data_IF_349826966083
#
_entry.id   IF_349826966083
#
_cell.length_a   1.000
_cell.length_b   1.000
_cell.length_c   1.000
_cell.angle_alpha   90.00
_cell.angle_beta   90.00
_cell.angle_gamma   90.00
#
_symmetry.space_group_name_H-M   'P 1'
#
loop_
_entity.id
_entity.type
_entity.pdbx_description
1 polymer ?
#
# COMPACT_ATOMS: atom_id res chain seq x y z
N UNK A 1 -6.26 16.24 11.02
CA UNK A 1 -7.55 17.25 11.30
C UNK A 1 -7.09 18.72 11.68
N UNK A 2 -6.18 18.77 12.67
CA UNK A 2 -6.72 19.98 13.17
C UNK A 2 -5.87 21.46 12.09
N UNK A 3 -4.67 21.09 11.45
CA UNK A 3 -3.80 21.97 10.39
C UNK A 3 -5.46 22.17 9.32
N UNK A 4 -6.31 21.49 9.38
CA UNK A 4 -7.04 21.55 8.23
C UNK A 4 -8.36 22.57 8.68
N UNK A 5 -8.97 22.14 9.79
CA UNK A 5 -9.79 23.03 10.11
C UNK A 5 -9.52 24.34 10.98
N UNK A 6 -7.97 25.18 11.07
CA UNK A 6 -7.24 25.77 11.03
C UNK A 6 -7.87 27.26 9.77
N UNK A 7 -7.30 26.33 8.08
CA UNK A 7 -7.60 26.70 7.04
C UNK A 7 -8.85 27.04 6.71
N UNK A 8 -10.06 26.36 7.19
CA UNK A 8 -11.16 26.06 6.42
C UNK A 8 -11.67 27.47 6.35
N UNK A 9 -11.78 29.05 6.77
CA UNK A 9 -11.70 30.03 6.71
C UNK A 9 -11.27 30.68 5.47
N UNK A 10 -10.17 30.48 5.53
CA UNK A 10 -9.23 31.20 4.67
C UNK A 10 -9.58 30.77 3.37
N UNK A 11 -9.31 29.17 3.07
CA UNK A 11 -9.41 28.66 2.17
C UNK A 11 -10.59 28.77 1.07
N UNK A 12 -10.80 29.51 -0.57
CA UNK A 12 -11.78 29.25 -1.56
C UNK A 12 -12.57 27.74 -1.84
N UNK A 13 -11.33 27.11 -1.85
CA UNK A 13 -12.24 25.54 -2.18
C UNK A 13 -11.21 24.32 -1.19
N UNK A 14 -11.41 23.26 -0.97
CA UNK A 14 -11.17 22.33 -0.43
C UNK A 14 -11.34 20.89 -1.29
N UNK A 15 -10.08 20.34 -1.77
CA UNK A 15 -10.21 19.04 -2.42
C UNK A 15 -10.28 18.03 -2.36
N UNK A 16 -11.21 17.00 -1.71
CA UNK A 16 -11.65 16.14 -1.12
C UNK A 16 -11.81 14.88 -2.61
N UNK A 17 -11.40 13.17 -1.75
CA UNK A 17 -11.59 12.36 -2.78
C UNK A 17 -13.13 11.93 -1.95
N UNK A 18 -13.94 12.50 -1.01
CA UNK A 18 -15.41 12.25 -0.66
C UNK A 18 -16.02 13.22 -0.56
N UNK A 19 -17.31 13.26 -1.09
CA UNK A 19 -17.88 15.10 -1.07
C UNK A 19 -18.86 14.07 0.61
N UNK A 20 -18.93 13.13 0.94
CA UNK A 20 -19.21 12.85 2.63
C UNK A 20 -18.23 12.91 3.12
N UNK A 21 -18.00 13.85 4.18
CA UNK A 21 -16.62 13.85 4.88
C UNK A 21 -17.77 14.21 6.40
N UNK A 22 -17.01 12.74 7.35
CA UNK A 22 -17.69 13.09 8.74
C UNK A 22 -16.90 13.80 9.49
N UNK A 23 -18.22 14.50 10.18
CA UNK A 23 -17.30 15.73 11.20
C UNK A 23 -17.13 16.63 10.72
N UNK A 24 -17.46 16.67 9.50
CA UNK A 24 -17.06 18.37 8.80
C UNK A 24 -18.21 19.25 8.82
N UNK A 25 -17.58 20.67 9.01
CA UNK A 25 -18.35 21.65 9.66
C UNK A 25 -19.13 22.14 8.38
N UNK A 26 -20.92 22.31 8.33
CA UNK A 26 -21.73 22.40 7.43
C UNK A 26 -21.48 23.63 6.55
N UNK A 27 -20.99 24.43 7.79
CA UNK A 27 -21.15 25.97 6.97
C UNK A 27 -19.82 26.07 5.89
N UNK A 28 -19.19 24.83 5.69
CA UNK A 28 -17.89 25.47 4.92
C UNK A 28 -18.32 23.81 3.56
N UNK A 29 -19.73 23.40 3.51
CA UNK A 29 -19.48 22.19 2.86
C UNK A 29 -19.49 22.30 1.42
N UNK A 30 -20.35 24.16 0.87
CA UNK A 30 -20.00 24.54 -0.49
C UNK A 30 -18.59 24.62 -0.78
N UNK A 31 -17.47 24.81 -0.04
CA UNK A 31 -16.00 24.62 -0.57
C UNK A 31 -15.68 23.43 -0.96
N UNK A 32 -16.32 22.18 -0.94
CA UNK A 32 -16.17 21.14 -1.08
C UNK A 32 -15.72 20.84 -2.84
N UNK A 33 -14.92 20.62 -3.30
CA UNK A 33 -15.06 20.27 -4.69
C UNK A 33 -14.36 18.64 -5.18
N UNK A 34 -15.22 17.52 -5.44
CA UNK A 34 -14.44 16.40 -5.16
C UNK A 34 -13.87 15.67 -6.62
N UNK A 35 -12.59 15.40 -6.26
CA UNK A 35 -12.05 15.24 -7.12
C UNK A 35 -11.51 13.42 -6.85
N UNK A 36 -10.91 12.73 -8.29
CA UNK A 36 -10.48 11.53 -8.30
C UNK A 36 -9.02 11.69 -7.70
N UNK A 37 -8.72 10.49 -7.03
CA UNK A 37 -7.25 10.26 -6.49
C UNK A 37 -6.20 10.94 -7.02
N UNK A 38 -5.24 11.62 -6.55
CA UNK A 38 -4.34 12.20 -7.27
C UNK A 38 -3.21 10.93 -7.37
N UNK A 39 -3.02 10.66 -8.30
CA UNK A 39 -1.76 9.62 -8.81
C UNK A 39 -1.31 9.42 -9.83
N UNK A 40 -0.19 9.42 -9.67
CA UNK A 40 0.92 9.58 -10.82
C UNK A 40 0.83 8.64 -12.06
N UNK A 41 1.25 9.68 -12.86
CA UNK A 41 0.24 9.70 -14.74
C UNK A 41 0.94 8.13 -15.31
N UNK A 42 2.12 8.08 -14.67
CA UNK A 42 2.23 6.20 -15.36
C UNK A 42 1.35 5.42 -14.59
N UNK A 43 0.90 5.39 -13.24
CA UNK A 43 -0.15 4.23 -12.98
C UNK A 43 -1.53 4.18 -13.91
N UNK A 44 -1.74 4.94 -14.72
CA UNK A 44 -2.82 5.07 -15.55
C UNK A 44 -2.42 4.10 -17.37
N UNK A 45 -1.13 4.27 -17.52
CA UNK A 45 -0.21 3.43 -18.46
C UNK A 45 -0.15 1.91 -18.28
N UNK A 46 -0.14 1.57 -16.65
CA UNK A 46 -0.05 0.34 -16.36
C UNK A 46 -0.96 -0.65 -16.91
N UNK A 47 -0.56 -1.75 -17.38
CA UNK A 47 -1.12 -2.80 -18.11
C UNK A 47 -1.00 -3.63 -17.50
N UNK A 48 -2.48 -4.22 -16.95
CA UNK A 48 -2.40 -5.79 -15.89
C UNK A 48 -1.75 -7.14 -16.98
N UNK A 49 -0.45 -6.99 -16.73
CA UNK A 49 0.43 -8.27 -17.34
C UNK A 49 -0.82 -9.96 -16.69
N UNK A 50 -1.43 -9.92 -17.64
CA UNK A 50 -1.73 -11.61 -17.82
C UNK A 50 -0.86 -12.61 -18.50
N UNK A 51 0.59 -12.68 -17.85
CA UNK A 51 1.77 -13.96 -18.53
C UNK A 51 1.38 -14.85 -17.32
N UNK A 52 1.32 -16.05 -18.32
CA UNK A 52 1.48 -17.26 -17.29
C UNK A 52 2.68 -16.96 -16.70
N UNK A 53 2.41 -16.61 -14.95
CA UNK A 53 4.12 -16.67 -14.57
C UNK A 53 4.62 -17.76 -13.97
N UNK A 54 5.88 -18.44 -13.45
CA UNK A 54 6.13 -19.35 -13.24
C UNK A 54 6.11 -19.52 -12.05
N UNK A 55 6.44 -18.13 -11.04
CA UNK A 55 6.01 -18.41 -10.03
C UNK A 55 4.48 -17.13 -9.45
N UNK A 56 3.85 -17.39 -8.15
CA UNK A 56 3.32 -16.30 -7.74
C UNK A 56 4.12 -15.71 -6.97
N UNK A 57 3.30 -14.17 -7.23
CA UNK A 57 4.64 -13.53 -6.79
C UNK A 57 3.85 -12.29 -5.78
N UNK A 58 4.10 -12.44 -4.23
CA UNK A 58 3.79 -11.77 -3.87
C UNK A 58 4.48 -10.58 -3.03
N UNK A 59 3.60 -9.63 -3.20
CA UNK A 59 4.20 -7.66 -3.45
C UNK A 59 3.70 -7.70 -1.51
N UNK A 60 4.64 -7.23 -0.50
CA UNK A 60 4.74 -7.00 0.84
C UNK A 60 4.90 -5.51 1.36
N UNK A 61 4.01 -3.95 1.33
CA UNK A 61 4.54 -2.93 1.37
C UNK A 61 3.76 -2.35 2.62
N UNK A 62 4.39 -2.21 3.58
CA UNK A 62 4.42 -1.57 4.61
C UNK A 62 4.03 0.32 4.88
N UNK A 63 4.56 1.35 4.46
CA UNK A 63 5.10 2.22 3.83
C UNK A 63 5.91 2.71 5.04
N UNK A 64 6.53 4.01 5.20
CA UNK A 64 7.40 4.02 6.19
C UNK A 64 7.61 3.98 7.66
N UNK A 65 6.41 3.74 8.20
CA UNK A 65 5.86 3.10 9.53
C UNK A 65 5.28 1.86 9.60
N UNK A 66 5.19 0.95 8.69
CA UNK A 66 4.33 -0.44 8.76
C UNK A 66 5.04 -1.79 8.60
N UNK A 67 6.15 -1.52 7.88
CA UNK A 67 6.83 -2.55 7.43
C UNK A 67 7.55 -3.41 8.57
N UNK A 68 7.56 -3.03 9.92
CA UNK A 68 8.40 -4.21 10.74
C UNK A 68 6.93 -5.01 11.20
N UNK A 69 6.10 -5.04 11.14
CA UNK A 69 4.79 -6.07 11.83
C UNK A 69 4.64 -6.89 10.70
N UNK A 70 5.24 -6.85 9.73
CA UNK A 70 5.14 -7.67 8.57
C UNK A 70 5.99 -8.28 9.08
N UNK A 71 7.01 -8.12 8.57
CA UNK A 71 8.16 -8.61 8.80
C UNK A 71 8.07 -10.22 9.80
N UNK A 72 7.38 -9.72 11.02
CA UNK A 72 7.22 -10.44 12.17
C UNK A 72 5.98 -11.23 12.29
N UNK A 73 4.99 -10.97 11.38
CA UNK A 73 3.75 -11.60 11.36
C UNK A 73 3.49 -12.79 10.01
N UNK A 74 3.85 -11.97 9.19
CA UNK A 74 3.85 -12.85 7.71
C UNK A 74 4.86 -13.67 7.90
N UNK A 75 6.04 -14.12 8.47
CA UNK A 75 7.03 -14.98 8.27
C UNK A 75 6.53 -16.54 7.89
N UNK A 76 5.50 -16.85 9.08
CA UNK A 76 5.01 -18.38 8.76
C UNK A 76 3.91 -18.62 7.98
N UNK A 77 2.96 -17.80 7.45
CA UNK A 77 2.08 -17.74 6.32
C UNK A 77 2.64 -17.66 5.44
N UNK A 78 3.92 -16.72 5.06
CA UNK A 78 4.45 -17.31 3.75
C UNK A 78 5.46 -18.80 3.57
N UNK A 79 6.28 -18.98 5.08
CA UNK A 79 6.66 -20.30 4.90
C UNK A 79 5.31 -21.38 4.59
N UNK A 80 3.99 -21.10 5.14
CA UNK A 80 3.24 -22.23 4.87
C UNK A 80 2.73 -22.69 3.09
N UNK A 81 2.62 -20.71 3.13
CA UNK A 81 2.43 -21.02 1.46
C UNK A 81 3.40 -21.70 0.25
N UNK A 82 4.32 -21.15 0.75
CA UNK A 82 5.60 -21.36 0.06
C UNK A 82 5.54 -23.56 -0.27
N UNK A 83 4.82 -23.94 0.79
CA UNK A 83 4.88 -25.24 0.73
C UNK A 83 4.05 -26.27 -0.42
N UNK A 84 2.80 -25.35 -0.57
CA UNK A 84 1.91 -26.09 -1.52
C UNK A 84 2.52 -24.95 -2.51
N UNK A 85 2.81 -23.89 -2.93
CA UNK A 85 3.19 -23.29 -4.29
C UNK A 85 4.54 -22.56 -4.39
N UNK A 86 5.23 -22.50 -5.68
CA UNK A 86 6.70 -21.88 -5.76
C UNK A 86 5.88 -20.20 -5.77
N UNK A 87 6.90 -19.43 -5.03
CA UNK A 87 6.38 -18.34 -5.13
C UNK A 87 7.55 -17.40 -4.49
N UNK A 88 7.54 -15.78 -5.42
CA UNK A 88 8.61 -15.18 -4.99
C UNK A 88 8.00 -13.78 -4.34
N UNK A 89 8.62 -13.21 -3.32
CA UNK A 89 8.64 -12.13 -2.42
C UNK A 89 8.97 -10.93 -2.32
N UNK A 90 8.75 -10.47 -2.92
CA UNK A 90 8.99 -8.94 -2.85
C UNK A 90 8.59 -7.88 -1.71
N UNK A 91 9.35 -7.96 -0.61
CA UNK A 91 9.20 -7.21 0.55
C UNK A 91 9.82 -6.19 0.96
N UNK A 92 8.97 -4.85 1.33
CA UNK A 92 9.52 -3.64 1.42
C UNK A 92 9.77 -4.01 3.41
N UNK A 93 10.86 -3.51 3.87
CA UNK A 93 11.53 -3.90 5.36
C UNK A 93 11.76 -2.31 5.68
N UNK A 94 12.62 -2.17 7.17
CA UNK A 94 13.51 -1.53 6.79
C UNK A 94 14.87 -1.59 6.30
N UNK A 95 16.15 -0.47 6.70
CA UNK A 95 16.89 -0.82 5.98
C UNK A 95 18.08 -2.09 6.95
N UNK A 96 17.90 -1.89 8.07
CA UNK A 96 18.62 -2.38 9.19
C UNK A 96 18.17 -3.88 8.92
N UNK A 97 17.03 -4.21 8.51
CA UNK A 97 16.64 -6.05 8.00
C UNK A 97 16.33 -5.98 7.05
N UNK A 98 17.28 -5.74 5.82
CA UNK A 98 17.14 -6.25 4.57
C UNK A 98 17.42 -7.41 4.53
N UNK A 99 19.40 -7.21 5.07
CA UNK A 99 19.69 -8.64 5.05
C UNK A 99 19.35 -9.87 5.59
N UNK A 100 18.32 -9.84 7.11
CA UNK A 100 18.06 -10.86 7.96
C UNK A 100 16.99 -11.32 7.31
N UNK A 101 16.08 -10.42 6.71
CA UNK A 101 14.81 -10.86 6.31
C UNK A 101 15.75 -11.82 4.90
N UNK A 102 16.00 -11.39 4.09
CA UNK A 102 16.36 -12.01 2.66
C UNK A 102 16.73 -13.34 2.99
N UNK A 103 18.06 -12.91 3.64
CA UNK A 103 18.93 -14.72 4.34
C UNK A 103 17.86 -15.81 4.84
N UNK A 104 16.56 -14.87 5.63
CA UNK A 104 15.38 -16.15 6.01
C UNK A 104 14.74 -16.93 5.00
N UNK A 105 14.38 -15.72 4.01
CA UNK A 105 14.02 -16.74 2.87
C UNK A 105 14.58 -17.54 2.07
N UNK A 106 15.87 -16.88 1.66
CA UNK A 106 16.89 -17.94 1.14
C UNK A 106 17.14 -19.21 1.86
N UNK A 107 17.27 -19.36 3.14
CA UNK A 107 17.33 -20.35 3.51
C UNK A 107 15.96 -21.44 3.84
N UNK A 108 14.80 -20.46 3.31
CA UNK A 108 13.78 -21.56 3.33
C UNK A 108 13.33 -21.90 1.53
N UNK A 109 14.48 -21.46 0.66
CA UNK A 109 13.89 -22.10 -0.49
C UNK A 109 13.60 -20.82 -1.35
N UNK A 110 13.29 -19.86 -0.60
CA UNK A 110 12.00 -19.00 -1.15
C UNK A 110 12.46 -17.55 -1.64
N UNK A 111 12.46 -17.54 -3.01
CA UNK A 111 13.19 -16.47 -4.00
C UNK A 111 12.37 -14.83 -3.42
N UNK A 112 13.36 -14.10 -3.13
CA UNK A 112 12.72 -12.56 -2.57
C UNK A 112 13.67 -11.62 -3.49
N UNK A 113 12.97 -10.29 -2.97
CA UNK A 113 13.73 -9.30 -3.09
C UNK A 113 13.14 -8.12 -2.38
N UNK A 114 13.91 -8.09 -1.47
CA UNK A 114 13.94 -6.93 -0.50
C UNK A 114 14.29 -6.01 -0.53
N UNK A 115 13.57 -4.81 0.05
CA UNK A 115 14.01 -3.51 -0.46
C UNK A 115 13.27 -2.26 1.08
N UNK A 116 14.36 -1.57 1.06
CA UNK A 116 13.28 -0.45 1.69
C UNK A 116 13.03 0.46 1.26
N UNK A 117 13.30 1.34 0.37
CA UNK A 117 12.97 2.09 -0.88
C UNK A 117 13.31 1.70 -2.28
N UNK A 118 12.15 1.72 -3.23
CA UNK A 118 12.64 1.85 -4.62
C UNK A 118 11.75 3.03 -5.54
N UNK A 119 12.23 3.73 -5.97
CA UNK A 119 11.92 4.55 -7.25
C UNK A 119 10.69 3.98 -8.20
N UNK A 120 11.31 2.70 -8.56
CA UNK A 120 10.12 2.06 -9.44
C UNK A 120 9.04 1.26 -8.66
N UNK A 121 7.99 2.13 -8.10
CA UNK A 121 6.90 0.49 -7.60
C UNK A 121 5.88 0.46 -8.61
N UNK A 122 5.72 1.12 -9.44
CA UNK A 122 5.38 0.42 -10.82
C UNK A 122 5.06 -0.91 -11.35
N UNK A 123 6.60 -0.81 -11.58
CA UNK A 123 6.85 -2.54 -12.19
C UNK A 123 7.44 -3.55 -11.18
N UNK A 124 7.20 -3.11 -9.61
CA UNK A 124 6.75 -4.64 -8.54
C UNK A 124 4.81 -4.09 -8.51
N UNK A 125 3.76 -3.18 -8.98
CA UNK A 125 2.92 -3.55 -8.96
C UNK A 125 2.53 -4.47 -10.09
N UNK A 126 2.53 -4.00 -11.55
CA UNK A 126 2.95 -4.93 -12.55
C UNK A 126 3.60 -6.25 -12.21
N UNK A 127 4.19 -6.65 -11.81
CA UNK A 127 4.53 -8.34 -11.36
C UNK A 127 4.24 -8.51 -10.22
N UNK A 128 3.12 -7.83 -9.62
CA UNK A 128 2.49 -8.56 -8.16
C UNK A 128 1.24 -9.47 -8.53
N UNK A 129 1.13 -10.81 -8.09
CA UNK A 129 -0.22 -11.14 -8.05
C UNK A 129 -1.39 -11.15 -7.47
N UNK A 130 -0.48 -10.75 -6.03
CA UNK A 130 -1.77 -10.42 -4.56
C UNK A 130 -0.27 -9.39 -3.83
N UNK A 131 -0.71 -8.18 -3.50
CA UNK A 131 -0.30 -7.78 -2.54
C UNK A 131 -0.96 -7.43 -1.00
N UNK A 132 -0.21 -7.33 -0.09
CA UNK A 132 -0.32 -6.92 1.14
C UNK A 132 -0.12 -5.78 1.46
N UNK A 133 -0.86 -4.81 2.00
CA UNK A 133 -0.19 -3.47 2.29
C UNK A 133 -0.88 -2.74 3.65
N UNK A 134 -0.63 -1.49 3.90
CA UNK A 134 -1.27 -1.01 4.72
C UNK A 134 -2.47 -0.35 4.05
N UNK A 135 -3.60 -0.03 4.72
CA UNK A 135 -4.63 1.07 4.09
C UNK A 135 -4.10 2.69 3.73
N UNK A 136 -3.06 2.64 3.23
CA UNK A 136 -2.95 4.14 2.99
C UNK A 136 -3.44 4.52 1.60
N UNK A 137 -4.31 5.67 1.45
CA UNK A 137 -5.10 6.21 0.59
C UNK A 137 -4.19 6.15 -0.69
N UNK A 138 -3.43 6.53 -0.94
CA UNK A 138 -2.53 6.84 -2.38
C UNK A 138 -2.35 5.04 -3.10
N UNK A 139 -1.53 4.46 -2.03
CA UNK A 139 -1.04 2.61 -2.13
C UNK A 139 -2.57 2.28 -2.72
N UNK A 140 -3.49 2.46 -1.86
CA UNK A 140 -5.11 1.95 -2.37
C UNK A 140 -5.35 1.78 -3.78
N UNK A 141 -5.63 3.23 -4.19
CA UNK A 141 -5.58 3.51 -5.28
C UNK A 141 -4.73 3.18 -6.41
N UNK A 142 -3.41 3.25 -6.47
CA UNK A 142 -2.81 2.85 -7.28
C UNK A 142 -2.72 1.13 -7.40
N UNK A 143 -3.12 0.38 -6.51
CA UNK A 143 -3.27 -0.66 -6.56
C UNK A 143 -4.77 -1.55 -7.01
N UNK A 144 -5.95 0.08 -6.97
CA UNK A 144 -7.11 -0.75 -7.35
C UNK A 144 -7.02 -0.19 -8.96
N UNK A 145 -6.19 1.04 -9.17
CA UNK A 145 -6.49 1.63 -10.60
C UNK A 145 -5.56 0.09 -11.47
N UNK A 146 -4.52 -0.47 -10.95
CA UNK A 146 -3.67 -0.93 -11.39
C UNK A 146 -3.81 -2.88 -11.55
N UNK A 147 -5.52 -2.64 -10.93
CA UNK A 147 -6.04 -4.37 -10.99
C UNK A 147 -5.17 -5.58 -10.44
N UNK A 148 -4.63 -4.79 -9.45
CA UNK A 148 -3.75 -6.17 -8.47
C UNK A 148 -4.99 -6.04 -7.44
N UNK A 149 -4.92 -7.54 -7.15
CA UNK A 149 -5.85 -7.92 -5.84
C UNK A 149 -4.72 -7.60 -4.92
N UNK A 150 -5.44 -7.37 -3.66
CA UNK A 150 -4.77 -6.78 -2.34
C UNK A 150 -5.22 -7.14 -1.08
N UNK A 151 -4.73 -7.22 -0.10
CA UNK A 151 -5.40 -7.54 1.28
C UNK A 151 -4.69 -6.07 2.21
N UNK A 152 -5.74 -5.03 2.49
CA UNK A 152 -5.30 -4.08 3.23
C UNK A 152 -5.92 -4.21 5.00
N UNK A 153 -4.28 -3.47 5.39
CA UNK A 153 -4.17 -4.24 6.94
C UNK A 153 -4.11 -2.53 7.40
N UNK A 154 -5.10 -2.25 8.41
CA UNK A 154 -4.79 -0.88 8.93
C UNK A 154 -4.39 -0.61 9.82
N UNK A 155 -3.32 0.26 10.02
CA UNK A 155 -2.48 0.52 11.12
C UNK A 155 -3.36 0.91 12.31
N UNK A 156 -2.98 -0.41 13.57
CA UNK A 156 -3.85 0.44 14.49
C UNK A 156 -3.48 1.89 15.54
N UNK A 157 -2.20 2.04 14.79
CA UNK A 157 -1.90 3.25 15.79
C UNK A 157 -2.20 4.61 15.03
N UNK A 158 -2.94 4.63 13.97
CA UNK A 158 -2.95 5.52 12.72
C UNK A 158 -3.75 6.96 13.77
N UNK A 159 -3.26 7.80 13.44
CA UNK A 159 -4.21 8.88 14.32
C UNK A 159 -5.64 9.11 13.12
N UNK A 160 -6.16 9.32 14.36
CA UNK A 160 -7.78 9.29 14.02
C UNK A 160 -8.66 8.14 13.12
N UNK A 161 -8.03 6.98 13.07
CA UNK A 161 -8.16 5.81 12.89
C UNK A 161 -8.52 6.47 11.17
N UNK A 162 -7.84 7.18 10.59
CA UNK A 162 -8.14 7.14 8.54
C UNK A 162 -7.93 6.32 8.39
N UNK A 163 -6.89 5.02 8.39
CA UNK A 163 -7.25 3.85 7.82
C UNK A 163 -8.02 3.31 7.76
N UNK A 164 -8.95 2.92 8.97
CA UNK A 164 -9.98 2.19 8.86
C UNK A 164 -11.28 2.48 7.81
N UNK A 165 -10.85 3.93 7.40
CA UNK A 165 -11.91 5.14 6.51
C UNK A 165 -11.28 4.57 5.22
N UNK A 166 -10.55 4.63 5.00
CA UNK A 166 -9.84 4.13 3.35
C UNK A 166 -10.40 2.60 2.77
#
# INVERSE_FOLDING_TARGET
>A
WRANKYFLNFCKKIFCYSEDLKNFPKNHKEKIVKINPLIKKYIYEIKPSYKEKEKFTLLIVGGSQGANIFDKKLKDFILNISKEKEIKVIQQTSENNISNLSNFYKKNDIENEIFSFKKNFESMIQNADLCITRCGASTLAELSLSKVPFIAIPLPTAKDNHQFEN
#
